data_IF_222813377909
#
_entry.id   IF_222813377909
#
_cell.length_a   1.000
_cell.length_b   1.000
_cell.length_c   1.000
_cell.angle_alpha   90.00
_cell.angle_beta   90.00
_cell.angle_gamma   90.00
#
_symmetry.space_group_name_H-M   'P 1'
#
loop_
_entity.id
_entity.type
_entity.pdbx_description
1 polymer ?
#
# COMPACT_ATOMS: atom_id res chain seq x y z
N UNK A 1 -4.36 2.43 -1.94
CA UNK A 1 -4.44 1.36 -0.90
C UNK A 1 -2.57 0.83 -1.08
N UNK A 2 -2.32 1.30 -0.04
CA UNK A 2 -1.37 0.65 0.54
C UNK A 2 -0.86 -0.63 1.35
N UNK A 3 -0.20 -1.88 0.89
CA UNK A 3 -0.40 -2.98 1.50
C UNK A 3 1.27 -3.74 1.93
N UNK A 4 1.53 -3.74 2.89
CA UNK A 4 2.51 -4.75 3.04
C UNK A 4 2.24 -6.13 3.56
N UNK A 5 3.52 -6.92 3.51
CA UNK A 5 3.60 -8.38 3.81
C UNK A 5 3.96 -8.26 5.62
N UNK A 6 3.10 -9.47 6.33
CA UNK A 6 3.38 -9.56 7.67
C UNK A 6 4.46 -10.02 8.42
N UNK A 7 5.58 -9.14 7.71
CA UNK A 7 6.78 -9.31 8.60
C UNK A 7 6.78 -8.08 9.25
N UNK A 8 6.70 -7.74 10.57
CA UNK A 8 7.14 -6.50 11.53
C UNK A 8 6.06 -6.50 12.26
N UNK A 9 5.30 -5.35 12.76
CA UNK A 9 4.54 -5.28 13.90
C UNK A 9 3.60 -4.50 12.54
N UNK A 10 2.24 -4.86 13.12
CA UNK A 10 1.20 -3.73 12.82
C UNK A 10 1.18 -2.51 12.61
N UNK A 11 1.62 -1.43 13.26
CA UNK A 11 1.64 -0.15 13.61
C UNK A 11 2.91 0.48 12.60
N UNK A 12 4.22 -0.61 12.36
CA UNK A 12 5.08 -0.37 11.42
C UNK A 12 4.90 -0.60 9.79
N UNK A 13 3.64 -1.79 9.56
CA UNK A 13 2.98 -2.31 8.74
C UNK A 13 2.38 -1.50 7.92
N UNK A 14 1.56 -0.39 9.14
CA UNK A 14 0.26 0.52 8.78
C UNK A 14 1.53 1.32 8.31
N UNK A 15 2.15 2.10 9.12
CA UNK A 15 3.06 3.32 8.49
C UNK A 15 3.86 2.96 7.40
N UNK A 16 4.31 2.12 7.08
CA UNK A 16 5.37 1.57 5.94
C UNK A 16 4.17 1.82 4.70
N UNK A 17 2.75 1.31 4.51
CA UNK A 17 2.18 1.38 3.95
C UNK A 17 1.41 2.56 3.79
N UNK A 18 1.26 3.53 4.43
CA UNK A 18 0.86 4.95 4.02
C UNK A 18 1.69 5.74 3.17
N UNK A 19 3.41 5.31 3.91
CA UNK A 19 4.29 6.00 2.91
C UNK A 19 4.39 5.16 1.81
N UNK A 20 3.94 4.34 1.10
CA UNK A 20 4.32 3.54 -0.16
C UNK A 20 2.95 4.17 -1.22
N UNK A 21 2.06 4.37 -0.40
CA UNK A 21 0.75 5.09 -0.89
C UNK A 21 0.99 6.43 -1.35
N UNK A 22 1.18 7.19 -0.49
CA UNK A 22 1.83 8.04 -0.43
C UNK A 22 3.03 8.87 -1.43
N UNK A 23 3.98 8.15 -1.83
CA UNK A 23 5.01 7.76 -2.30
C UNK A 23 4.29 8.02 -4.23
N UNK A 24 3.38 7.28 -4.38
CA UNK A 24 2.50 6.76 -5.04
C UNK A 24 1.86 8.12 -5.73
N UNK A 25 1.26 9.10 -4.96
CA UNK A 25 0.39 9.27 -5.01
C UNK A 25 1.28 10.87 -5.05
N UNK A 26 2.86 11.52 -4.69
CA UNK A 26 2.91 12.36 -4.84
C UNK A 26 3.51 12.31 -6.32
N UNK A 27 3.58 10.74 -7.03
CA UNK A 27 4.50 10.70 -8.57
C UNK A 27 3.41 10.80 -9.36
N UNK A 28 2.03 11.09 -9.00
CA UNK A 28 0.86 10.65 -9.81
C UNK A 28 0.83 12.26 -10.08
N UNK A 29 0.62 13.17 -8.75
CA UNK A 29 0.21 14.61 -8.78
C UNK A 29 1.63 15.43 -9.73
N UNK A 30 3.04 14.64 -9.60
CA UNK A 30 4.17 15.32 -10.37
C UNK A 30 3.80 15.05 -11.85
N UNK A 31 2.60 13.82 -12.10
CA UNK A 31 2.38 14.13 -13.48
C UNK A 31 0.80 14.70 -13.78
N UNK A 32 0.96 15.73 -13.29
CA UNK A 32 -0.26 16.41 -13.39
C UNK A 32 -1.84 15.89 -12.75
N UNK A 33 -1.93 15.19 -12.33
CA UNK A 33 -3.18 14.52 -11.81
C UNK A 33 -3.29 15.30 -10.33
N UNK A 34 -5.09 15.33 -10.32
CA UNK A 34 -5.34 16.85 -9.88
C UNK A 34 -5.42 15.76 -7.96
N UNK A 35 -5.03 16.43 -7.05
CA UNK A 35 -4.70 15.86 -5.49
C UNK A 35 -6.10 15.52 -4.84
N UNK A 36 -7.47 16.50 -5.59
CA UNK A 36 -9.03 16.00 -5.40
C UNK A 36 -9.45 15.11 -5.40
N UNK A 37 -8.87 13.58 -6.40
CA UNK A 37 -9.08 12.56 -7.13
C UNK A 37 -8.85 11.49 -6.42
N UNK A 38 -7.76 11.55 -5.21
CA UNK A 38 -7.48 10.36 -4.52
C UNK A 38 -7.63 10.68 -3.14
N UNK A 39 -8.08 9.29 -2.31
CA UNK A 39 -7.48 9.39 -0.95
C UNK A 39 -6.38 8.26 -0.66
N UNK A 40 -5.32 8.89 0.49
CA UNK A 40 -4.81 7.40 0.87
C UNK A 40 -5.54 6.71 2.29
N UNK A 41 -5.44 5.92 2.03
CA UNK A 41 -5.36 4.68 2.78
C UNK A 41 -4.20 3.85 3.03
N UNK A 42 -4.19 3.55 4.34
CA UNK A 42 -2.81 1.73 4.59
C UNK A 42 -4.06 1.10 4.92
N UNK A 43 -3.37 -0.35 4.55
CA UNK A 43 -3.77 -1.58 5.73
C UNK A 43 -2.92 -1.96 6.13
N UNK A 44 -1.58 -1.84 5.87
CA UNK A 44 -0.33 -2.56 6.38
C UNK A 44 -0.43 -3.92 5.54
N UNK A 45 -0.08 -4.90 6.67
CA UNK A 45 -0.41 -6.75 6.73
C UNK A 45 -2.03 -6.86 6.34
N UNK A 46 -3.21 -6.06 7.22
CA UNK A 46 -4.21 -6.56 6.88
C UNK A 46 -5.24 -6.97 5.82
N UNK A 47 -4.59 -7.09 4.95
CA UNK A 47 -5.31 -6.98 3.60
C UNK A 47 -4.55 -8.05 2.27
N UNK A 48 -3.84 -9.21 2.99
CA UNK A 48 -2.62 -9.48 2.24
C UNK A 48 -3.93 -10.46 0.89
N UNK A 49 -2.92 -10.11 -0.21
CA UNK A 49 -3.51 -10.50 -1.49
C UNK A 49 -3.19 -12.25 -1.58
N UNK A 50 -2.29 -12.91 -1.14
CA UNK A 50 -1.74 -14.11 -0.68
C UNK A 50 -1.48 -14.20 0.70
N UNK A 51 -2.18 -15.45 1.58
CA UNK A 51 -2.44 -16.35 2.92
C UNK A 51 -0.73 -16.84 3.11
N UNK A 52 0.26 -16.85 1.94
CA UNK A 52 0.90 -17.56 2.23
C UNK A 52 2.46 -16.66 3.09
N UNK A 53 2.86 -17.80 3.62
CA UNK A 53 4.52 -17.31 4.65
C UNK A 53 5.43 -17.19 3.84
N UNK A 54 5.88 -16.76 2.57
CA UNK A 54 6.99 -17.21 1.72
C UNK A 54 7.18 -15.78 0.57
N UNK A 55 8.39 -15.91 -0.24
CA UNK A 55 8.86 -15.03 -0.62
C UNK A 55 7.86 -14.51 -1.97
N UNK A 56 6.84 -15.69 -2.44
CA UNK A 56 6.13 -15.47 -3.30
C UNK A 56 5.12 -14.94 -3.20
N UNK A 57 4.58 -14.98 -1.77
CA UNK A 57 3.52 -14.09 -1.59
C UNK A 57 3.59 -13.31 -0.77
N UNK A 58 4.96 -12.68 -0.31
CA UNK A 58 5.22 -11.31 -0.08
C UNK A 58 5.25 -10.49 -0.69
N UNK A 59 6.05 -10.78 -1.88
CA UNK A 59 5.70 -9.72 -3.06
C UNK A 59 5.12 -9.36 -3.43
N UNK A 60 3.69 -10.72 -3.64
CA UNK A 60 2.47 -10.40 -4.10
C UNK A 60 1.89 -8.40 -2.66
N UNK A 61 2.28 -9.64 -1.69
CA UNK A 61 1.58 -8.35 -0.89
C UNK A 61 2.10 -6.99 -0.36
N UNK A 62 3.68 -7.01 -1.10
CA UNK A 62 3.86 -5.86 -0.83
C UNK A 62 3.41 -4.58 -2.00
N UNK A 63 2.28 -3.79 -2.23
CA UNK A 63 1.96 -3.56 -3.40
C UNK A 63 1.64 -2.16 -2.40
N UNK A 64 0.85 -1.57 -4.11
CA UNK A 64 0.03 -0.26 -4.04
C UNK A 64 -1.45 -0.59 -5.37
N UNK A 65 -2.70 -0.20 -4.48
CA UNK A 65 -3.54 -0.78 -5.27
C UNK A 65 -4.18 0.46 -5.30
N UNK A 66 -4.95 0.97 -6.75
CA UNK A 66 -5.88 1.29 -7.10
C UNK A 66 -7.36 0.94 -7.05
N UNK A 67 -8.11 1.38 -5.99
CA UNK A 67 -9.90 1.30 -6.20
C UNK A 67 -10.65 2.09 -6.07
N UNK A 68 -11.90 2.03 -6.39
CA UNK A 68 -13.23 3.12 -6.16
C UNK A 68 -13.60 2.87 -5.37
N UNK A 69 -13.91 4.23 -4.52
CA UNK A 69 -15.11 4.11 -3.47
C UNK A 69 -16.52 3.91 -3.49
#
# INVERSE_FOLDING_TARGET
EGHCDERGTNEYNLALGERRAKAVFDYLISLGASPSQFSLVSFGEERPADQGSNEVAWRKNRRVEFTRL
#
